data_IF_268337847311
#
_entry.id   IF_268337847311
#
_cell.length_a   1.000
_cell.length_b   1.000
_cell.length_c   1.000
_cell.angle_alpha   90.00
_cell.angle_beta   90.00
_cell.angle_gamma   90.00
#
_symmetry.space_group_name_H-M   'P 1'
#
loop_
_entity.id
_entity.type
_entity.pdbx_description
1 polymer ?
#
# COMPACT_ATOMS: atom_id res chain seq x y z
N UNK A 1 8.38 -16.17 19.32
CA UNK A 1 9.06 -14.68 18.64
C UNK A 1 7.81 -13.86 19.34
N UNK A 2 7.30 -13.74 20.22
CA UNK A 2 6.62 -12.81 20.80
C UNK A 2 7.03 -11.67 20.97
N UNK A 3 8.42 -11.03 20.88
CA UNK A 3 9.40 -9.92 20.91
C UNK A 3 9.94 -10.18 19.69
N UNK A 4 9.96 -10.46 18.83
CA UNK A 4 10.29 -9.83 17.42
C UNK A 4 9.69 -8.56 16.96
N UNK A 5 10.51 -7.33 16.62
CA UNK A 5 10.01 -6.21 16.16
C UNK A 5 10.13 -5.68 15.02
N UNK A 6 11.16 -6.67 14.13
CA UNK A 6 12.03 -6.54 12.88
C UNK A 6 11.55 -7.97 12.02
N UNK A 7 10.65 -8.30 11.37
CA UNK A 7 10.77 -9.72 10.71
C UNK A 7 11.33 -9.03 9.23
N UNK A 8 12.71 -8.99 8.52
CA UNK A 8 13.56 -8.57 7.28
C UNK A 8 13.31 -10.29 6.87
N UNK A 9 13.41 -10.86 5.63
CA UNK A 9 13.20 -11.44 5.12
C UNK A 9 13.59 -10.82 3.64
N UNK A 10 13.76 -10.24 3.00
CA UNK A 10 14.18 -9.25 1.47
C UNK A 10 14.86 -10.08 0.87
N UNK A 11 15.27 -9.86 -0.39
CA UNK A 11 15.57 -10.50 -1.21
C UNK A 11 16.46 -12.17 -1.08
N UNK A 12 15.44 -12.69 -0.94
CA UNK A 12 15.69 -14.26 -0.71
C UNK A 12 15.30 -15.38 -1.64
N UNK A 13 14.55 -16.42 -1.93
CA UNK A 13 13.94 -17.53 -2.49
C UNK A 13 13.00 -17.99 -2.22
N UNK A 14 12.26 -17.21 -0.95
CA UNK A 14 11.38 -17.75 -0.65
C UNK A 14 9.78 -17.77 -1.38
N UNK A 15 9.60 -19.20 -1.38
CA UNK A 15 8.35 -19.50 -2.46
C UNK A 15 7.04 -19.67 -1.34
N UNK A 16 5.93 -20.11 -2.32
CA UNK A 16 4.57 -20.25 -1.47
C UNK A 16 3.84 -19.65 -1.13
N UNK A 17 2.68 -19.34 -0.20
CA UNK A 17 2.07 -18.18 0.36
C UNK A 17 2.36 -17.38 1.53
N UNK A 18 1.44 -16.33 1.61
CA UNK A 18 2.27 -15.83 3.22
C UNK A 18 0.52 -16.61 4.03
N UNK A 19 1.55 -17.17 4.91
CA UNK A 19 1.03 -17.88 6.08
C UNK A 19 0.13 -17.83 7.20
N UNK A 20 -1.03 -18.02 7.34
CA UNK A 20 -1.39 -17.04 8.82
C UNK A 20 -1.91 -18.38 9.71
N UNK A 21 -2.00 -18.38 10.71
CA UNK A 21 -3.12 -19.70 11.26
C UNK A 21 -3.72 -20.48 11.21
N UNK A 22 -3.51 -21.51 11.32
CA UNK A 22 -4.84 -22.63 10.57
C UNK A 22 -5.43 -23.44 11.39
N UNK A 23 -4.65 -22.78 12.96
CA UNK A 23 -5.13 -23.71 14.18
C UNK A 23 -4.50 -25.36 14.47
N UNK A 24 -3.36 -25.82 13.57
CA UNK A 24 -2.00 -26.30 13.42
C UNK A 24 -1.23 -25.92 13.45
N UNK A 25 -0.95 -24.96 12.58
CA UNK A 25 0.29 -24.21 12.62
C UNK A 25 0.35 -22.48 12.86
N UNK A 26 0.98 -21.88 13.66
CA UNK A 26 1.38 -20.70 13.64
C UNK A 26 1.83 -19.93 12.80
N UNK A 27 1.26 -18.53 12.17
CA UNK A 27 1.42 -17.71 11.08
C UNK A 27 1.90 -16.41 11.31
N UNK A 28 2.19 -15.59 10.34
CA UNK A 28 2.36 -13.97 10.51
C UNK A 28 1.39 -13.61 10.96
N UNK A 29 0.30 -13.73 11.46
CA UNK A 29 -1.18 -13.19 12.23
C UNK A 29 -0.74 -13.17 13.96
N UNK A 30 0.29 -13.91 13.83
CA UNK A 30 0.76 -13.86 15.56
C UNK A 30 1.91 -13.36 16.11
N UNK A 31 2.44 -12.32 15.26
CA UNK A 31 3.49 -11.56 15.42
C UNK A 31 3.33 -10.09 16.41
N UNK A 32 1.90 -9.87 16.70
CA UNK A 32 1.44 -8.81 17.04
C UNK A 32 2.36 -7.74 17.98
N UNK A 33 3.51 -8.05 18.05
CA UNK A 33 4.51 -7.18 18.48
C UNK A 33 5.62 -6.53 17.55
N UNK A 34 5.30 -7.19 16.26
CA UNK A 34 6.27 -6.76 15.26
C UNK A 34 5.95 -5.07 14.67
N UNK A 35 7.11 -4.50 13.98
CA UNK A 35 6.72 -3.12 14.22
C UNK A 35 7.01 -3.14 12.58
N UNK A 36 7.81 -4.32 11.59
CA UNK A 36 8.35 -4.40 10.35
C UNK A 36 8.39 -5.57 9.55
N UNK A 37 7.27 -5.34 9.09
CA UNK A 37 7.30 -6.52 7.80
C UNK A 37 7.93 -6.68 6.83
N UNK A 38 8.89 -6.79 6.25
CA UNK A 38 10.08 -6.71 4.99
C UNK A 38 10.03 -7.95 4.43
N UNK A 39 9.76 -8.62 3.15
CA UNK A 39 9.12 -9.84 2.59
C UNK A 39 9.24 -9.64 1.02
N UNK A 40 10.18 -8.11 0.78
CA UNK A 40 10.12 -7.72 -0.68
C UNK A 40 10.55 -8.24 -1.55
N UNK A 41 11.27 -8.53 -2.33
CA UNK A 41 12.08 -9.22 -3.30
C UNK A 41 12.56 -11.31 -3.42
N UNK A 42 10.90 -11.70 -3.52
CA UNK A 42 11.20 -13.16 -3.57
C UNK A 42 9.80 -13.58 -4.17
N UNK A 43 9.66 -15.22 -4.29
CA UNK A 43 9.04 -15.82 -5.37
C UNK A 43 7.41 -15.95 -4.29
N UNK A 44 6.89 -15.28 -3.32
CA UNK A 44 5.72 -15.44 -2.95
C UNK A 44 4.79 -15.10 -3.75
N UNK A 45 3.89 -16.57 -3.53
CA UNK A 45 2.51 -16.55 -4.39
C UNK A 45 0.89 -16.10 -3.66
N UNK A 46 0.07 -16.31 -4.53
CA UNK A 46 -0.94 -16.30 -3.84
C UNK A 46 -1.38 -14.89 -3.52
N UNK A 47 -2.99 -14.76 -2.56
CA UNK A 47 -3.43 -13.61 -2.23
C UNK A 47 -2.93 -13.26 -0.85
N UNK A 48 -2.60 -12.06 -0.69
CA UNK A 48 -2.30 -11.55 0.94
C UNK A 48 -3.58 -11.77 1.57
N UNK A 49 -3.26 -12.71 3.19
CA UNK A 49 -4.43 -13.26 3.59
C UNK A 49 -5.40 -12.15 4.04
N UNK A 50 -6.63 -11.94 4.12
CA UNK A 50 -7.52 -11.28 5.13
C UNK A 50 -7.31 -10.96 6.66
N UNK A 51 -6.87 -12.62 6.87
CA UNK A 51 -7.28 -12.62 8.28
C UNK A 51 -5.55 -12.51 8.87
N UNK A 52 -4.92 -11.86 8.13
CA UNK A 52 -3.63 -11.80 8.51
C UNK A 52 -3.24 -10.68 9.37
N UNK A 53 -3.68 -9.32 9.01
CA UNK A 53 -3.86 -7.76 9.37
C UNK A 53 -5.20 -7.51 10.86
N UNK A 54 -4.44 -7.36 12.04
CA UNK A 54 -5.54 -7.21 13.35
C UNK A 54 -4.85 -6.08 13.39
N UNK A 55 -6.25 -5.79 14.38
CA UNK A 55 -6.12 -3.96 15.16
C UNK A 55 -5.22 -4.14 16.12
N UNK A 56 -4.95 -5.67 16.62
CA UNK A 56 -3.62 -5.94 17.87
C UNK A 56 -2.25 -5.68 17.17
N UNK A 57 -2.37 -5.49 16.14
CA UNK A 57 -0.87 -5.28 15.35
C UNK A 57 -0.56 -3.92 15.91
N UNK A 58 0.79 -3.49 15.88
CA UNK A 58 1.60 -2.21 16.15
C UNK A 58 2.38 -2.64 14.43
N UNK A 59 2.37 -2.74 13.33
CA UNK A 59 2.94 -2.44 12.06
C UNK A 59 3.48 -0.79 11.76
N UNK A 60 4.61 -0.52 11.71
CA UNK A 60 4.70 0.49 10.97
C UNK A 60 4.96 0.34 9.35
N UNK A 61 5.75 -0.92 9.05
CA UNK A 61 6.14 -0.88 7.73
C UNK A 61 5.30 -2.41 7.14
N UNK A 62 5.00 -2.38 6.14
CA UNK A 62 4.20 -3.64 5.67
C UNK A 62 4.87 -3.39 4.23
N UNK A 63 6.46 -3.85 3.90
CA UNK A 63 6.87 -4.26 2.28
C UNK A 63 6.78 -5.66 1.92
N UNK A 64 5.73 -5.79 1.35
CA UNK A 64 5.88 -7.20 -0.10
C UNK A 64 5.98 -6.69 -1.33
N UNK A 65 6.58 -6.14 -1.62
CA UNK A 65 6.94 -5.73 -3.22
C UNK A 65 7.72 -7.03 -3.68
N UNK A 66 7.68 -6.44 -5.52
CA UNK A 66 8.84 -7.50 -5.92
C UNK A 66 8.18 -9.03 -5.33
N UNK A 67 7.24 -9.34 -5.37
CA UNK A 67 6.70 -10.74 -5.78
C UNK A 67 6.04 -10.96 -6.58
N UNK A 68 5.21 -12.38 -6.62
CA UNK A 68 4.08 -13.01 -7.41
C UNK A 68 3.34 -12.81 -6.66
N UNK A 69 2.67 -11.95 -5.56
CA UNK A 69 1.77 -12.12 -4.91
C UNK A 69 0.34 -11.56 -5.60
N UNK A 70 -0.67 -12.16 -5.81
CA UNK A 70 -2.55 -12.03 -6.20
C UNK A 70 -3.52 -11.44 -5.75
N UNK A 71 -4.92 -11.68 -6.12
CA UNK A 71 -5.92 -11.16 -5.18
C UNK A 71 -6.28 -9.80 -5.30
N UNK A 72 -7.08 -9.70 -4.26
CA UNK A 72 -7.37 -8.04 -4.03
C UNK A 72 -6.84 -7.50 -3.56
N UNK A 73 -6.40 -6.31 -2.76
CA UNK A 73 -5.88 -5.03 -1.79
C UNK A 73 -6.64 -5.80 -0.67
N UNK A 74 -5.70 -5.88 0.65
CA UNK A 74 -6.10 -6.48 1.61
C UNK A 74 -6.72 -5.33 2.65
N UNK A 75 -8.37 -5.49 2.65
CA UNK A 75 -8.90 -4.20 3.46
C UNK A 75 -8.80 -4.12 5.16
N UNK A 76 -8.42 -5.46 5.35
CA UNK A 76 -8.09 -5.65 6.65
C UNK A 76 -6.60 -4.39 7.43
N UNK A 77 -6.05 -4.29 6.33
CA UNK A 77 -4.88 -3.13 6.37
C UNK A 77 -4.99 -1.90 7.42
N UNK A 78 -6.86 -1.59 7.26
CA UNK A 78 -7.07 -0.25 7.79
C UNK A 78 -7.60 -0.76 9.02
N UNK A 79 -7.40 -1.85 9.86
CA UNK A 79 -7.07 -2.46 11.41
C UNK A 79 -5.77 -1.63 11.76
N UNK A 80 -4.77 -1.67 11.12
CA UNK A 80 -3.90 -1.05 11.76
C UNK A 80 -3.09 0.28 11.48
N UNK A 81 -3.52 0.90 12.48
CA UNK A 81 -3.60 2.24 12.09
C UNK A 81 -2.19 2.76 12.52
N UNK A 82 -1.25 1.95 13.09
CA UNK A 82 -0.17 2.51 13.33
C UNK A 82 0.86 2.71 11.83
N UNK A 83 0.35 2.03 10.54
CA UNK A 83 0.92 2.20 9.25
C UNK A 83 1.17 3.43 9.23
N UNK A 84 2.82 3.38 8.54
CA UNK A 84 3.40 4.74 7.72
C UNK A 84 3.77 4.20 6.42
N UNK A 85 4.21 3.25 6.53
CA UNK A 85 5.17 2.59 4.95
C UNK A 85 3.91 1.22 4.22
N UNK A 86 3.09 1.34 3.15
CA UNK A 86 2.75 0.28 2.38
C UNK A 86 3.59 0.03 1.35
N UNK A 87 4.25 -1.19 0.66
CA UNK A 87 4.80 -1.37 -0.34
C UNK A 87 4.52 -2.62 -0.67
N UNK A 88 3.68 -2.45 -1.67
CA UNK A 88 2.60 -3.56 -2.42
C UNK A 88 3.06 -3.51 -4.33
N UNK A 89 4.61 -2.98 -4.23
CA UNK A 89 4.77 -2.45 -6.28
C UNK A 89 5.20 -3.84 -6.59
N UNK A 90 4.87 -4.03 -7.92
CA UNK A 90 6.23 -4.86 -8.35
C UNK A 90 5.34 -6.49 -7.98
N UNK A 91 3.99 -6.62 -8.09
CA UNK A 91 3.22 -7.87 -7.86
C UNK A 91 2.23 -7.44 -9.23
N UNK A 92 1.39 -9.05 -8.71
CA UNK A 92 0.18 -9.31 -9.67
C UNK A 92 -0.76 -9.01 -8.99
N UNK A 93 -1.62 -8.25 -8.29
CA UNK A 93 -2.28 -7.95 -7.31
C UNK A 93 -3.74 -7.05 -8.12
N UNK A 94 -4.53 -7.22 -8.32
CA UNK A 94 -6.21 -7.08 -9.09
C UNK A 94 -6.86 -5.84 -8.29
N UNK A 95 -8.23 -6.25 -8.99
CA UNK A 95 -9.42 -5.44 -8.63
C UNK A 95 -9.73 -4.56 -8.03
N UNK A 96 -10.62 -3.48 -7.32
CA UNK A 96 -10.55 -2.37 -6.92
C UNK A 96 -9.73 -2.25 -5.46
N UNK A 97 -9.14 -0.57 -5.43
CA UNK A 97 -9.08 -0.96 -3.92
C UNK A 97 -10.03 -0.30 -3.52
N UNK A 98 -10.71 -0.99 -2.92
CA UNK A 98 -12.26 -0.40 -1.94
C UNK A 98 -11.75 -0.47 -0.63
N UNK A 99 -10.63 0.86 -0.63
CA UNK A 99 -9.87 0.88 1.25
C UNK A 99 -10.23 2.36 1.40
N UNK A 100 -10.79 2.66 2.86
CA UNK A 100 -11.02 3.73 3.42
C UNK A 100 -9.19 4.15 3.81
N UNK A 101 -8.25 5.15 3.09
CA UNK A 101 -7.34 5.33 3.79
C UNK A 101 -7.46 6.50 5.18
N UNK A 102 -8.89 7.04 4.75
CA UNK A 102 -8.95 7.73 6.30
C UNK A 102 -8.38 6.71 7.93
N UNK A 103 -8.48 5.32 7.63
CA UNK A 103 -8.34 4.92 8.77
C UNK A 103 -6.75 4.83 9.07
N UNK A 104 -5.89 5.11 8.27
CA UNK A 104 -4.59 5.43 8.45
C UNK A 104 -3.66 6.23 8.37
N UNK A 105 -4.40 7.12 9.80
CA UNK A 105 -3.97 8.70 10.01
C UNK A 105 -2.34 9.02 9.82
N UNK A 106 -1.23 7.65 10.22
CA UNK A 106 0.07 7.73 9.96
C UNK A 106 0.50 7.41 8.61
N UNK A 107 -0.11 7.11 7.75
CA UNK A 107 0.54 6.50 6.53
C UNK A 107 1.15 7.93 5.73
N UNK A 108 2.42 7.70 5.28
CA UNK A 108 3.51 8.36 4.88
C UNK A 108 3.71 8.12 3.82
N UNK A 109 3.74 6.97 2.78
CA UNK A 109 4.11 6.25 1.98
C UNK A 109 3.73 5.32 1.06
N UNK A 110 3.34 5.52 0.03
CA UNK A 110 2.52 3.84 -0.79
C UNK A 110 2.40 3.84 -2.14
N UNK A 111 3.23 2.19 -2.20
CA UNK A 111 4.00 2.23 -3.08
C UNK A 111 2.79 1.30 -3.94
N UNK A 112 2.17 1.17 -4.61
CA UNK A 112 1.29 0.54 -5.60
C UNK A 112 1.64 -0.13 -7.20
N UNK A 113 2.40 0.69 -7.55
CA UNK A 113 3.26 0.78 -8.92
C UNK A 113 3.16 -1.06 -9.36
N UNK A 114 3.18 -0.57 -11.08
CA UNK A 114 3.32 -2.43 -11.32
C UNK A 114 2.59 -3.19 -10.77
N UNK A 115 1.09 -3.35 -10.95
CA UNK A 115 -0.10 -4.37 -10.37
C UNK A 115 -1.27 -4.39 -11.56
N UNK A 116 -2.04 -4.94 -11.29
CA UNK A 116 -3.18 -5.08 -12.34
C UNK A 116 -4.25 -4.57 -11.32
N UNK A 117 -4.52 -3.53 -10.61
CA UNK A 117 -5.26 -2.83 -9.84
C UNK A 117 -6.50 -2.15 -10.83
N UNK A 118 -7.27 -2.28 -10.46
CA UNK A 118 -8.65 -1.77 -11.59
C UNK A 118 -9.33 -1.18 -11.07
N UNK A 119 -10.85 -0.58 -11.66
CA UNK A 119 -11.50 0.47 -10.89
C UNK A 119 -11.06 1.91 -10.74
N UNK A 120 -11.67 2.62 -9.62
CA UNK A 120 -12.00 3.92 -9.79
C UNK A 120 -10.23 3.79 -8.93
N UNK A 121 -9.27 4.96 -9.06
CA UNK A 121 -8.11 5.24 -8.37
C UNK A 121 -9.00 5.50 -6.70
N UNK A 122 -8.16 5.35 -5.64
CA UNK A 122 -8.91 5.44 -4.70
C UNK A 122 -8.80 7.14 -4.38
N UNK A 123 -9.76 7.01 -2.92
CA UNK A 123 -9.41 8.53 -2.48
C UNK A 123 -8.58 8.52 -1.23
N UNK A 124 -7.81 9.70 -1.39
CA UNK A 124 -6.26 9.81 -0.53
C UNK A 124 -6.54 11.18 0.47
N UNK A 125 -7.93 11.57 0.15
CA UNK A 125 -8.43 13.00 0.38
C UNK A 125 -7.96 12.60 2.50
N UNK A 126 -7.20 13.95 3.11
CA UNK A 126 -7.16 13.86 4.18
C UNK A 126 -5.72 13.41 4.82
N UNK A 127 -5.18 12.56 3.83
CA UNK A 127 -3.84 12.24 4.42
C UNK A 127 -2.65 12.38 4.28
N UNK A 128 -2.84 13.96 5.20
CA UNK A 128 -1.82 15.28 5.18
C UNK A 128 -0.07 14.74 5.32
N UNK A 129 -0.04 13.71 5.82
CA UNK A 129 0.90 12.81 5.91
C UNK A 129 1.83 12.49 4.67
N UNK A 130 0.91 12.35 3.86
CA UNK A 130 1.51 11.47 2.59
C UNK A 130 2.86 12.41 1.89
N UNK A 131 3.43 11.24 1.86
CA UNK A 131 4.69 12.16 0.95
C UNK A 131 5.47 11.64 -0.66
N UNK A 132 5.05 10.17 -0.41
CA UNK A 132 5.22 9.51 -1.24
C UNK A 132 4.14 8.73 -2.07
N UNK A 133 3.57 9.15 -3.43
CA UNK A 133 2.31 8.03 -3.86
C UNK A 133 2.93 7.44 -5.08
N UNK A 134 2.90 6.27 -5.07
CA UNK A 134 3.36 5.76 -6.65
C UNK A 134 2.08 4.36 -7.06
N UNK A 135 1.28 5.02 -7.88
CA UNK A 135 -0.15 4.00 -8.02
C UNK A 135 0.27 3.84 -10.15
N UNK A 136 1.42 3.98 -10.32
CA UNK A 136 1.83 3.65 -12.01
C UNK A 136 1.42 2.72 -12.46
N UNK A 137 1.34 2.06 -13.88
CA UNK A 137 1.58 0.99 -14.43
C UNK A 137 0.64 -0.04 -13.83
N UNK A 138 -0.98 0.15 -13.75
CA UNK A 138 -2.25 -0.62 -13.49
C UNK A 138 -3.22 -0.08 -14.85
N UNK A 139 -4.01 -0.66 -13.88
CA UNK A 139 -5.35 -1.11 -14.92
C UNK A 139 -6.80 -0.37 -14.40
N UNK A 140 -6.45 0.78 -13.82
CA UNK A 140 -7.20 2.15 -13.09
C UNK A 140 -8.81 2.73 -14.46
N UNK A 141 -9.67 2.88 -14.02
CA UNK A 141 -10.47 3.32 -15.04
C UNK A 141 -10.36 4.35 -15.61
N UNK A 142 -10.70 5.16 -16.68
CA UNK A 142 -9.89 6.33 -16.62
C UNK A 142 -11.08 7.55 -15.94
N UNK A 143 -9.98 8.37 -15.54
CA UNK A 143 -10.70 8.94 -14.81
C UNK A 143 -10.21 10.75 -15.00
N UNK A 144 -10.89 11.65 -14.20
CA UNK A 144 -9.84 13.03 -14.39
C UNK A 144 -9.32 13.01 -12.66
N UNK A 145 -8.17 13.72 -13.15
CA UNK A 145 -7.28 14.06 -11.86
C UNK A 145 -8.20 14.40 -10.69
N UNK A 146 -8.02 13.65 -9.51
CA UNK A 146 -8.59 13.59 -8.42
C UNK A 146 -8.68 14.81 -7.78
N UNK A 147 -9.03 15.80 -7.33
CA UNK A 147 -9.17 16.49 -6.24
C UNK A 147 -7.95 16.69 -4.88
N UNK A 148 -7.89 15.77 -4.82
CA UNK A 148 -6.78 15.53 -3.26
C UNK A 148 -5.59 15.54 -4.10
N UNK A 149 -5.18 15.02 -5.44
CA UNK A 149 -4.02 15.92 -5.62
C UNK A 149 -3.39 17.39 -5.56
N UNK A 150 -3.99 18.10 -5.51
CA UNK A 150 -3.84 19.45 -4.44
C UNK A 150 -3.88 19.60 -3.36
N UNK A 151 -4.88 19.10 -2.74
CA UNK A 151 -4.89 18.62 -1.02
C UNK A 151 -4.02 18.25 -0.13
N UNK A 152 -3.25 17.40 -0.71
CA UNK A 152 -2.05 16.61 0.30
C UNK A 152 -0.77 17.67 0.22
N UNK A 153 -0.61 18.33 1.64
CA UNK A 153 0.50 19.11 2.10
C UNK A 153 1.64 19.09 1.83
N UNK A 154 1.77 17.83 2.53
CA UNK A 154 3.27 16.73 2.64
C UNK A 154 3.87 16.42 1.53
N UNK A 155 3.46 16.37 0.05
CA UNK A 155 3.34 15.17 -1.03
C UNK A 155 4.96 16.35 -1.65
N UNK A 156 5.59 14.96 -1.96
CA UNK A 156 6.86 15.53 -2.77
C UNK A 156 6.98 14.77 -3.78
N UNK A 157 6.44 13.38 -4.33
CA UNK A 157 6.88 12.71 -5.19
C UNK A 157 5.18 11.96 -5.30
N UNK A 158 4.22 12.45 -6.56
CA UNK A 158 3.34 11.44 -7.00
C UNK A 158 3.30 11.06 -8.63
N UNK A 159 3.58 9.43 -8.74
CA UNK A 159 4.03 9.01 -9.81
C UNK A 159 2.20 8.21 -10.08
N UNK A 160 2.06 8.68 -11.57
CA UNK A 160 0.41 8.24 -12.10
C UNK A 160 0.74 7.49 -13.48
N UNK A 161 1.91 7.17 -13.89
CA UNK A 161 2.15 6.90 -14.94
C UNK A 161 1.77 5.50 -15.66
N UNK A 162 0.96 5.77 -16.75
CA UNK A 162 -0.11 4.89 -17.32
C UNK A 162 -1.47 4.56 -16.60
N UNK A 163 -2.22 5.38 -15.51
CA UNK A 163 -3.10 5.05 -14.65
C UNK A 163 -4.62 5.99 -15.83
N UNK A 164 -4.53 6.16 -16.97
CA UNK A 164 -5.82 6.07 -17.59
C UNK A 164 -6.06 7.27 -17.05
N UNK A 165 -5.25 8.53 -16.36
CA UNK A 165 -5.68 9.93 -15.97
C UNK A 165 -6.24 10.75 -17.61
N UNK A 166 -7.33 11.82 -17.29
CA UNK A 166 -7.82 12.27 -18.76
C UNK A 166 -8.31 13.84 -17.94
N UNK A 167 -8.82 14.60 -19.22
CA UNK A 167 -8.77 15.78 -18.69
C UNK A 167 -7.59 17.06 -19.07
N UNK A 168 -8.22 17.97 -18.12
CA UNK A 168 -7.10 19.24 -18.67
C UNK A 168 -6.20 19.15 -17.27
N UNK A 169 -4.62 19.52 -18.41
CA UNK A 169 -3.71 19.95 -17.01
C UNK A 169 -4.17 21.15 -16.81
N UNK A 170 -4.88 21.79 -15.52
CA UNK A 170 -5.25 22.77 -14.91
C UNK A 170 -4.39 23.11 -13.71
N UNK A 171 -4.73 24.63 -13.85
CA UNK A 171 -3.67 25.35 -12.22
C UNK A 171 -3.95 25.08 -11.28
N UNK A 172 -4.94 24.79 -10.87
CA UNK A 172 -5.44 24.26 -9.79
C UNK A 172 -4.37 22.74 -9.37
N UNK A 173 -3.67 22.13 -9.94
CA UNK A 173 -2.69 21.14 -9.67
C UNK A 173 -1.69 21.77 -9.35
N UNK A 174 -1.46 22.69 -9.36
CA UNK A 174 0.06 23.72 -9.02
C UNK A 174 -0.13 24.75 -7.89
N UNK A 175 -1.26 24.15 -6.94
CA UNK A 175 -1.63 25.10 -6.10
C UNK A 175 0.48 25.51 -4.94
N UNK A 176 -0.55 26.71 -4.04
CA UNK A 176 1.05 26.88 -3.47
C UNK A 176 1.83 25.99 -2.48
N UNK A 177 0.34 25.11 -1.86
CA UNK A 177 0.77 24.24 -1.27
C UNK A 177 2.00 23.35 -1.30
N UNK A 178 1.97 22.86 -2.85
CA UNK A 178 3.11 22.04 -4.00
C UNK A 178 4.41 23.14 -3.80
N UNK A 179 4.04 24.32 -4.47
CA UNK A 179 5.21 24.75 -4.53
C UNK A 179 6.54 25.07 -3.29
N UNK A 180 5.75 24.98 -1.97
CA UNK A 180 6.67 25.01 -1.22
C UNK A 180 7.63 23.97 -0.12
N UNK A 181 7.35 22.79 -1.25
CA UNK A 181 8.00 21.61 -0.63
C UNK A 181 8.84 20.92 -1.84
N UNK A 182 9.18 21.76 -2.99
CA UNK A 182 10.16 21.65 -4.12
C UNK A 182 11.82 22.44 -3.49
#
# INVERSE_FOLDING_TARGET
MSNLYLLDLTDNKLSGTIRVSDGTSPGLDLLLNARHFHLGKNQLTGGIPPNLFSSNMKLLHVLFDSNQLNGSFPSTLELVQTLEVIRLDRNSLTGPILFNFTNLPNLSELYLSNNKFSGSIPDLSGKNLLTYVDMSNNSFDASLIPPWFSSLQSMTSLIMERTQLQGPMNATLFSPAQLQSL
#
